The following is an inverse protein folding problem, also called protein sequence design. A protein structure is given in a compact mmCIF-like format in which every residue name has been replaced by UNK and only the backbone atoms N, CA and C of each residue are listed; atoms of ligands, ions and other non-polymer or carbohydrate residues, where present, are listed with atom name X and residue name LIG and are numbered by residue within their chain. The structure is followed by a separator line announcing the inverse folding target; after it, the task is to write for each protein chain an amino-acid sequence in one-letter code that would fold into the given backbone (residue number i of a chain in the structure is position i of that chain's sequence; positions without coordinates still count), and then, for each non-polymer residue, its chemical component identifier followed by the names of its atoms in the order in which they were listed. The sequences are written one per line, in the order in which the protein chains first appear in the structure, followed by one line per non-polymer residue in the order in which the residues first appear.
data_IF_758062681995
#
_entry.id   IF_758062681995
#
_cell.length_a   1.000
_cell.length_b   1.000
_cell.length_c   1.000
_cell.angle_alpha   90.00
_cell.angle_beta   90.00
_cell.angle_gamma   90.00
#
_symmetry.space_group_name_H-M   'P 1'
#
loop_
_entity.id
_entity.type
_entity.pdbx_description
1 polymer ?
#
# COMPACT_ATOMS: atom_id res chain seq x y z
N UNK A 1 -15.24 -13.20 -11.16
CA UNK A 1 -14.73 -12.08 -9.85
C UNK A 1 -13.52 -12.21 -10.30
N UNK A 2 -12.97 -10.97 -10.01
CA UNK A 2 -11.70 -9.71 -9.90
C UNK A 2 -10.95 -9.89 -8.65
N UNK A 3 -9.75 -10.24 -8.31
CA UNK A 3 -9.26 -9.32 -7.59
C UNK A 3 -8.85 -7.80 -8.10
N UNK A 4 -8.85 -7.02 -6.64
CA UNK A 4 -8.03 -5.81 -6.43
C UNK A 4 -6.80 -5.95 -5.54
N UNK A 5 -5.71 -5.03 -5.89
CA UNK A 5 -4.39 -5.06 -5.19
C UNK A 5 -4.28 -3.82 -4.46
N UNK A 6 -3.52 -3.66 -3.69
CA UNK A 6 -3.18 -2.08 -3.45
C UNK A 6 -1.58 -2.60 -2.97
N UNK A 7 -0.42 -1.52 -3.74
CA UNK A 7 0.78 -1.54 -3.16
C UNK A 7 0.90 -0.11 -2.78
N UNK A 8 1.62 -0.06 -1.45
CA UNK A 8 2.00 1.40 -0.95
C UNK A 8 3.99 1.32 -0.45
N UNK A 9 4.22 2.68 -0.99
CA UNK A 9 5.47 2.91 -0.15
C UNK A 9 5.84 4.14 0.10
N UNK A 10 6.52 4.24 1.28
CA UNK A 10 6.55 5.86 1.10
C UNK A 10 7.83 6.14 0.60
N UNK A 11 7.40 7.81 -0.06
CA UNK A 11 7.94 8.39 -1.10
C UNK A 11 9.75 9.13 0.25
N UNK A 12 10.80 8.84 -0.60
CA UNK A 12 11.63 9.88 0.12
C UNK A 12 12.23 9.42 1.91
N UNK A 13 11.82 8.04 1.84
CA UNK A 13 11.44 7.66 3.37
C UNK A 13 13.41 7.90 4.18
N UNK A 14 13.98 7.37 3.62
CA UNK A 14 15.68 7.22 3.49
C UNK A 14 16.01 7.97 4.17
N UNK A 15 16.02 9.44 3.20
CA UNK A 15 16.35 10.61 3.85
C UNK A 15 15.44 11.55 4.65
N UNK A 16 14.17 11.27 4.55
CA UNK A 16 13.54 11.70 6.25
C UNK A 16 14.03 11.15 7.42
N UNK A 17 14.46 9.69 7.42
CA UNK A 17 15.04 8.75 8.66
C UNK A 17 16.23 9.71 8.96
N UNK A 18 17.01 10.09 8.14
CA UNK A 18 18.66 10.72 8.35
C UNK A 18 18.12 11.54 8.64
N UNK A 19 17.71 12.82 8.19
CA UNK A 19 17.48 13.97 8.25
C UNK A 19 16.38 14.21 10.14
N UNK A 20 15.77 13.10 10.17
CA UNK A 20 15.12 13.67 11.74
C UNK A 20 15.44 12.67 12.74
N UNK A 21 16.73 12.07 12.25
CA UNK A 21 17.27 11.47 13.55
C UNK A 21 16.58 10.07 13.57
N UNK A 22 15.30 9.69 12.99
CA UNK A 22 14.30 8.64 13.61
C UNK A 22 15.37 7.50 13.32
N UNK A 23 14.61 6.35 14.19
CA UNK A 23 15.48 4.99 13.78
C UNK A 23 15.06 4.10 12.74
N UNK A 24 16.32 3.63 12.10
CA UNK A 24 15.78 2.61 10.52
C UNK A 24 15.41 1.66 10.54
N UNK A 25 15.66 0.47 11.67
CA UNK A 25 15.54 -0.94 12.03
C UNK A 25 14.31 -0.96 13.16
N UNK A 26 13.80 0.49 13.72
CA UNK A 26 12.18 0.23 14.98
C UNK A 26 11.64 1.04 14.42
N UNK A 27 10.00 1.22 14.71
CA UNK A 27 9.05 1.75 14.47
C UNK A 27 9.42 3.31 14.58
N UNK A 28 8.95 3.77 13.79
CA UNK A 28 9.32 5.48 13.76
C UNK A 28 7.57 5.96 13.78
N UNK A 29 7.46 7.28 13.69
CA UNK A 29 6.03 8.37 13.90
C UNK A 29 5.50 7.39 11.85
N UNK A 30 6.27 7.82 11.28
CA UNK A 30 5.95 7.33 9.65
C UNK A 30 5.60 5.69 9.65
N UNK A 31 6.27 4.98 10.15
CA UNK A 31 6.32 3.40 9.52
C UNK A 31 5.13 2.54 10.36
N UNK A 32 5.22 3.40 11.96
CA UNK A 32 4.25 3.10 13.06
C UNK A 32 2.77 3.58 12.09
N UNK A 33 2.58 4.65 11.59
CA UNK A 33 1.69 5.09 11.17
C UNK A 33 0.83 4.30 9.82
N UNK A 34 1.50 3.76 9.13
CA UNK A 34 1.37 2.55 8.26
C UNK A 34 1.45 1.55 8.45
N UNK A 35 1.95 1.59 9.28
CA UNK A 35 1.65 -0.34 10.14
C UNK A 35 0.02 -0.09 10.22
N UNK A 36 -0.33 0.59 11.37
CA UNK A 36 -1.52 1.22 11.85
C UNK A 36 -2.81 0.85 10.99
N UNK A 37 -2.36 1.70 9.92
CA UNK A 37 -3.69 2.17 8.20
C UNK A 37 -3.70 1.18 7.68
N UNK A 38 -2.36 -0.47 7.53
CA UNK A 38 -2.47 -1.51 6.40
C UNK A 38 -3.33 -2.12 7.60
N UNK A 39 -2.86 -2.50 8.60
CA UNK A 39 -3.55 -3.17 9.59
C UNK A 39 -5.60 -3.03 9.49
N UNK A 40 -5.68 -1.72 9.88
CA UNK A 40 -6.68 -1.33 9.09
C UNK A 40 -7.79 -1.27 8.25
N UNK A 41 -7.05 -1.26 7.08
CA UNK A 41 -7.16 -1.85 5.73
C UNK A 41 -7.45 -3.68 5.34
N UNK A 42 -6.80 -3.95 5.83
CA UNK A 42 -6.96 -5.52 6.22
C UNK A 42 -7.99 -5.81 6.37
N UNK A 43 -8.41 -5.46 7.62
CA UNK A 43 -9.75 -5.80 8.55
C UNK A 43 -11.25 -5.40 7.81
N UNK A 44 -11.04 -4.03 6.95
CA UNK A 44 -11.91 -3.12 6.39
C UNK A 44 -12.80 -3.72 5.17
N UNK A 45 -11.87 -4.77 4.46
CA UNK A 45 -12.51 -5.26 3.12
C UNK A 45 -12.46 -7.02 3.27
N UNK A 46 -13.62 -7.77 3.15
CA UNK A 46 -13.92 -8.67 3.59
C UNK A 46 -12.79 -9.90 2.37
N UNK A 47 -12.10 -10.77 3.25
CA UNK A 47 -11.16 -11.76 2.32
C UNK A 47 -9.82 -10.98 1.96
N UNK A 48 -9.32 -9.55 2.37
CA UNK A 48 -8.12 -9.14 2.59
C UNK A 48 -6.80 -9.63 2.48
N UNK A 49 -5.77 -9.97 1.99
CA UNK A 49 -4.41 -10.65 2.55
C UNK A 49 -3.75 -9.92 2.22
N UNK A 50 -2.49 -9.74 3.30
CA UNK A 50 -1.74 -9.09 3.54
C UNK A 50 -0.72 -9.64 2.52
N UNK A 51 0.21 -9.54 1.40
CA UNK A 51 1.20 -10.16 0.29
C UNK A 51 2.31 -9.83 1.16
N UNK A 52 2.53 -8.91 1.62
CA UNK A 52 3.85 -7.76 1.83
C UNK A 52 3.30 -6.72 2.96
N UNK A 53 4.30 -6.56 4.14
CA UNK A 53 3.59 -5.60 5.27
C UNK A 53 2.36 -6.30 5.55
N UNK A 54 1.88 -6.29 7.19
CA UNK A 54 2.89 -4.99 7.88
C UNK A 54 3.49 -5.88 8.05
N UNK A 55 4.16 -4.63 9.55
CA UNK A 55 5.43 -5.27 9.95
C UNK A 55 5.59 -4.61 11.10
N UNK A 56 5.08 -4.93 12.25
CA UNK A 56 5.18 -4.35 13.85
C UNK A 56 6.19 -4.43 14.17
N UNK A 57 7.28 -5.11 14.21
CA UNK A 57 8.65 -5.54 14.56
C UNK A 57 9.85 -4.01 14.08
N UNK A 58 9.49 -3.96 12.99
CA UNK A 58 10.57 -2.81 12.11
C UNK A 58 10.03 -1.94 11.74
N UNK A 59 8.23 -1.62 11.79
CA UNK A 59 7.53 -0.88 11.15
C UNK A 59 7.53 -0.99 9.71
N UNK A 60 6.27 -0.37 9.32
CA UNK A 60 6.05 -0.83 7.49
C UNK A 60 6.21 0.16 6.92
N UNK A 61 7.48 0.45 5.71
CA UNK A 61 7.71 1.35 4.79
C UNK A 61 6.72 0.71 3.71
N UNK A 62 6.79 -0.43 3.21
CA UNK A 62 6.03 -0.78 2.10
C UNK A 62 4.87 -1.98 1.98
N UNK A 63 3.86 -2.27 1.23
CA UNK A 63 2.81 -3.04 1.40
C UNK A 63 2.47 -3.34 0.35
N UNK A 64 1.53 -4.84 0.26
CA UNK A 64 0.95 -4.90 -0.55
C UNK A 64 -0.20 -6.07 -0.10
N UNK A 65 -1.30 -5.58 -0.37
CA UNK A 65 -2.57 -6.11 0.12
C UNK A 65 -3.15 -6.42 -1.22
N UNK A 66 -4.07 -7.72 -1.18
CA UNK A 66 -4.70 -8.41 -2.50
C UNK A 66 -6.34 -8.52 -1.38
N UNK A 67 -6.94 -8.05 -1.99
CA UNK A 67 -8.65 -8.27 -2.08
C UNK A 67 -9.35 -8.89 -3.16
N UNK A 68 -9.65 -10.62 -3.07
CA UNK A 68 -10.22 -11.61 -4.05
C UNK A 68 -11.62 -11.20 -3.88
N UNK A 69 -12.47 -10.66 -4.93
CA UNK A 69 -13.27 -10.08 -5.40
C UNK A 69 -13.27 -8.87 -5.00
N UNK A 70 -12.40 -8.15 -4.70
CA UNK A 70 -12.30 -6.73 -4.36
C UNK A 70 -13.18 -5.62 -5.65
N UNK A 71 -13.14 -6.24 -6.86
CA UNK A 71 -13.75 -5.38 -7.71
C UNK A 71 -15.35 -4.93 -7.18
N UNK A 72 -15.71 -5.28 -6.91
CA UNK A 72 -17.30 -4.97 -6.03
C UNK A 72 -17.11 -4.08 -4.81
N UNK A 73 -15.58 -3.78 -4.34
CA UNK A 73 -15.59 -2.32 -3.61
C UNK A 73 -14.98 -1.51 -3.98
N UNK A 74 -14.11 -1.51 -5.37
CA UNK A 74 -13.40 -0.53 -6.12
C UNK A 74 -13.20 0.88 -5.63
N UNK A 75 -14.72 1.32 -5.59
CA UNK A 75 -15.04 3.03 -5.02
C UNK A 75 -13.82 3.43 -3.85
N UNK A 76 -14.48 2.37 -2.73
CA UNK A 76 -14.07 1.94 -1.37
C UNK A 76 -13.20 2.25 -1.44
N UNK A 77 -12.24 1.39 -2.11
CA UNK A 77 -10.86 0.90 -1.70
C UNK A 77 -9.76 1.96 -2.46
N UNK A 78 -10.03 2.94 -3.47
CA UNK A 78 -9.58 3.77 -3.93
C UNK A 78 -10.08 5.48 -2.72
N UNK A 79 -10.99 5.24 -1.99
CA UNK A 79 -11.81 6.14 -0.83
C UNK A 79 -10.76 6.03 -0.18
N UNK A 80 -10.61 4.65 0.04
CA UNK A 80 -9.71 4.56 1.41
C UNK A 80 -8.01 4.84 1.28
N UNK A 81 -7.78 4.17 -0.10
CA UNK A 81 -6.29 4.54 -0.97
C UNK A 81 -5.85 6.38 -0.10
N UNK A 82 -7.05 7.39 -0.67
CA UNK A 82 -6.91 8.04 -1.00
C UNK A 82 -6.83 8.99 0.31
N UNK A 83 -7.78 8.39 1.68
CA UNK A 83 -7.83 8.25 3.12
C UNK A 83 -5.91 8.06 3.53
N UNK A 84 -5.44 7.14 2.98
CA UNK A 84 -4.08 6.95 3.76
C UNK A 84 -3.40 8.25 2.98
N UNK A 85 -3.47 8.34 1.76
CA UNK A 85 -2.01 9.29 1.39
C UNK A 85 -2.55 11.07 1.92
N UNK A 86 -3.94 11.15 2.27
CA UNK A 86 -4.09 12.50 2.48
C UNK A 86 -3.67 12.81 4.33
N UNK A 87 -3.76 11.04 4.99
CA UNK A 87 -3.51 11.70 5.86
C UNK A 87 -2.11 11.28 6.51
N UNK A 88 -1.20 10.51 5.49
CA UNK A 88 0.71 10.98 5.96
C UNK A 88 0.82 12.53 5.19
N UNK A 89 0.32 12.91 4.35
CA UNK A 89 0.50 14.29 4.00
C UNK A 89 -0.18 15.38 4.50
N UNK A 90 -1.22 15.22 5.94
CA UNK A 90 -1.47 16.17 6.95
C UNK A 90 -0.27 15.69 7.57
N UNK A 91 -0.16 14.23 8.47
CA UNK A 91 0.26 14.56 9.53
C UNK A 91 1.87 15.00 9.34
N UNK A 92 2.40 14.46 8.43
CA UNK A 92 4.28 15.11 8.11
C UNK A 92 4.12 16.53 7.05
N UNK A 93 2.99 17.01 7.03
CA UNK A 93 2.94 18.22 6.38
C UNK A 93 3.48 18.48 4.78
N UNK A 94 3.47 17.43 4.40
CA UNK A 94 3.99 17.03 2.83
C UNK A 94 5.27 16.31 2.99
N UNK A 95 6.29 16.93 4.24
CA UNK A 95 7.62 15.99 4.14
C UNK A 95 7.56 14.30 3.83
N UNK A 96 6.97 13.85 4.43
CA UNK A 96 6.78 12.28 4.25
C UNK A 96 5.53 12.20 3.69
N UNK A 97 5.49 11.28 2.28
CA UNK A 97 4.21 11.46 1.44
C UNK A 97 3.93 9.79 1.19
N UNK A 98 3.33 9.08 0.80
CA UNK A 98 3.02 8.17 -0.01
C UNK A 98 2.69 7.76 -1.23
N UNK A 99 3.16 6.86 -2.10
CA UNK A 99 2.56 6.63 -3.22
C UNK A 99 1.95 5.24 -3.19
N UNK A 100 0.66 5.33 -3.74
CA UNK A 100 -0.11 3.77 -3.96
C UNK A 100 -0.18 3.72 -5.38
N UNK A 101 0.02 2.18 -5.99
CA UNK A 101 -0.54 1.70 -6.71
C UNK A 101 -1.99 0.87 -6.38
N UNK A 102 -2.82 0.97 -7.60
CA UNK A 102 -3.96 0.43 -7.35
C UNK A 102 -4.04 -0.91 -8.58
N UNK A 103 -4.32 -2.24 -8.24
CA UNK A 103 -4.23 -3.45 -9.42
C UNK A 103 -5.68 -3.89 -9.77
N UNK A 104 -6.01 -4.07 -11.20
CA UNK A 104 -7.45 -4.65 -10.81
C UNK A 104 -7.14 -6.14 -11.94
N UNK A 105 -7.25 -7.22 -11.45
CA UNK A 105 -7.11 -8.20 -12.60
C UNK A 105 -8.05 -9.60 -11.83
N UNK A 106 -7.68 -10.89 -12.85
CA UNK A 106 -8.70 -12.10 -12.24
C UNK A 106 -7.95 -12.74 -11.23
N UNK A 107 -8.98 -12.43 -10.65
CA UNK A 107 -8.95 -13.19 -9.06
C UNK A 107 -7.68 -15.04 -9.55
N UNK A 108 -7.11 -15.19 -8.80
CA UNK A 108 -6.15 -16.57 -8.20
C UNK A 108 -7.81 -17.45 -8.00
N UNK A 109 -6.72 -18.72 -8.99
CA UNK A 109 -7.74 -19.79 -9.26
C UNK A 109 -7.93 -20.89 -7.95
N UNK A 110 -6.56 -20.41 -6.86
CA UNK A 110 -5.80 -21.38 -6.02
C UNK A 110 -5.81 -20.36 -4.65
N UNK A 111 -6.17 -20.74 -3.57
CA UNK A 111 -6.43 -19.73 -2.43
C UNK A 111 -4.48 -20.25 -2.31
N UNK A 112 -3.74 -20.60 -2.64
CA UNK A 112 -2.47 -20.84 -2.28
C UNK A 112 -1.24 -20.15 -2.91
N UNK A 113 -2.02 -19.51 -3.87
CA UNK A 113 -1.51 -18.17 -4.86
C UNK A 113 -0.79 -17.11 -4.37
N UNK A 114 -1.21 -16.81 -3.04
CA UNK A 114 -0.98 -15.30 -2.62
C UNK A 114 0.28 -15.28 -2.50
N UNK A 115 1.44 -15.30 -3.17
CA UNK A 115 2.66 -15.60 -3.15
C UNK A 115 2.95 -14.10 -4.05
N UNK A 116 3.95 -12.96 -3.57
CA UNK A 116 4.51 -12.23 -3.41
C UNK A 116 4.53 -12.31 -5.57
N UNK A 117 4.00 -11.63 -6.31
CA UNK A 117 3.93 -11.29 -7.56
C UNK A 117 3.15 -12.59 -8.76
N UNK A 118 2.53 -13.28 -8.19
CA UNK A 118 2.23 -14.53 -8.63
C UNK A 118 0.43 -13.85 -9.22
N UNK A 119 -0.72 -13.51 -8.75
CA UNK A 119 -1.51 -12.78 -8.63
C UNK A 119 -1.21 -11.45 -9.88
N UNK A 120 -2.33 -11.15 -11.24
CA UNK A 120 -2.28 -10.28 -12.27
C UNK A 120 -2.59 -8.88 -11.40
N UNK A 121 -3.89 -8.69 -10.48
CA UNK A 121 -4.07 -7.82 -9.64
C UNK A 121 -2.87 -6.81 -9.39
N UNK A 122 -1.79 -8.15 -8.40
CA UNK A 122 -0.85 -7.49 -7.68
C UNK A 122 0.15 -7.05 -8.60
N UNK A 123 0.84 -8.06 -9.54
CA UNK A 123 1.36 -7.10 -10.84
C UNK A 123 1.07 -5.77 -11.52
N UNK A 124 -0.07 -5.82 -11.66
CA UNK A 124 -1.09 -4.81 -12.23
C UNK A 124 -0.41 -3.22 -10.83
N UNK A 125 -1.09 -3.74 -9.70
CA UNK A 125 -0.46 -2.83 -8.51
C UNK A 125 1.03 -2.18 -7.98
N UNK A 126 1.69 -3.07 -8.48
CA UNK A 126 3.29 -2.87 -8.32
C UNK A 126 3.85 -1.85 -9.90
N UNK A 127 3.35 -2.33 -10.83
CA UNK A 127 3.58 -1.11 -12.17
C UNK A 127 2.94 0.17 -11.69
N UNK A 128 1.42 -0.07 -11.36
CA UNK A 128 1.11 1.28 -11.00
C UNK A 128 1.85 2.05 -9.68
N UNK A 129 2.29 1.52 -8.72
CA UNK A 129 3.09 2.08 -7.86
C UNK A 129 4.52 2.70 -8.56
N UNK A 130 4.76 1.69 -9.48
CA UNK A 130 6.40 2.17 -10.23
C UNK A 130 5.64 3.35 -11.08
N UNK A 131 5.43 3.63 -11.22
CA UNK A 131 4.48 4.67 -12.28
C UNK A 131 4.38 6.09 -11.26
N UNK A 132 3.14 6.30 -10.29
CA UNK A 132 3.02 6.61 -9.03
C UNK A 132 4.71 7.50 -8.78
N UNK A 133 5.33 6.58 -7.94
CA UNK A 133 6.77 7.09 -8.14
C UNK A 133 7.58 8.28 -8.94
N UNK A 134 7.49 7.31 -10.27
CA UNK A 134 7.98 8.06 -11.57
C UNK A 134 7.37 9.63 -11.76
N UNK A 135 6.13 9.87 -11.08
CA UNK A 135 5.48 11.24 -11.16
C UNK A 135 5.59 11.86 -10.45
N UNK A 136 6.95 11.31 -9.58
CA UNK A 136 6.52 12.49 -8.25
C UNK A 136 6.52 12.40 -7.38
N UNK A 137 5.95 10.99 -6.87
CA UNK A 137 5.16 10.61 -5.45
C UNK A 137 4.32 11.18 -5.08
N UNK A 138 3.80 10.97 -3.89
CA UNK A 138 2.38 11.61 -3.32
C UNK A 138 1.05 11.38 -4.29
N UNK A 139 1.24 10.44 -4.92
CA UNK A 139 0.27 9.87 -5.85
C UNK A 139 -0.27 8.59 -5.70
N UNK A 140 -1.86 8.01 -6.33
CA UNK A 140 -2.48 7.16 -6.56
C UNK A 140 -2.73 6.85 -8.40
N UNK A 141 -2.04 5.97 -8.34
CA UNK A 141 -2.04 5.28 -10.26
C UNK A 141 -2.82 4.11 -9.75
N UNK A 142 -3.98 3.96 -11.22
CA UNK A 142 -4.62 2.54 -10.98
C UNK A 142 -4.17 1.62 -12.65
N UNK A 143 -4.40 0.70 -12.34
CA UNK A 143 -3.99 -0.39 -13.59
C UNK A 143 -5.25 -1.46 -13.44
N UNK A 144 -6.09 -1.51 -14.69
CA UNK A 144 -6.60 -1.99 -14.91
C UNK A 144 -6.67 -3.72 -15.69
#
# INVERSE_FOLDING_TARGET
MRSVAVAGDLDRFGEVVEERGWPEYSPNPATGLLTELVERFLTKFPGAVAVKGPDRERGTEEFVVEIPGGDAFLDEILEECERIRRRFEREFKGEVTISLGVGVGPAPSDRRSFREAESPAVRRALEALREAKRRGGNTIVVRG
#
